data_IF_720905754996
#
_entry.id   IF_720905754996
#
_cell.length_a   1.000
_cell.length_b   1.000
_cell.length_c   1.000
_cell.angle_alpha   90.00
_cell.angle_beta   90.00
_cell.angle_gamma   90.00
#
_symmetry.space_group_name_H-M   'P 1'
#
loop_
_entity.id
_entity.type
_entity.pdbx_description
1 polymer ?
#
# COMPACT_ATOMS: atom_id res chain seq x y z
N UNK A 1 45.98 -8.42 2.84
CA UNK A 1 45.53 -9.43 2.15
C UNK A 1 43.73 -8.84 2.39
N UNK A 2 43.41 -7.74 2.02
CA UNK A 2 42.31 -7.16 2.33
C UNK A 2 41.24 -7.63 1.19
N UNK A 3 39.82 -8.12 2.61
CA UNK A 3 38.76 -8.73 2.03
C UNK A 3 38.09 -7.98 1.06
N UNK A 4 38.22 -8.28 -0.12
CA UNK A 4 38.21 -7.25 -1.37
C UNK A 4 36.25 -7.47 -1.99
N UNK A 5 36.07 -8.99 -1.84
CA UNK A 5 34.89 -9.73 -2.41
C UNK A 5 33.42 -10.05 -1.53
N UNK A 6 33.13 -8.85 -0.63
CA UNK A 6 31.95 -8.42 0.47
C UNK A 6 30.78 -7.87 -0.66
N UNK A 7 30.26 -7.67 -1.63
CA UNK A 7 29.64 -6.89 -2.26
C UNK A 7 27.96 -7.83 -1.34
N UNK A 8 27.89 -5.74 -1.12
CA UNK A 8 26.31 -6.07 -0.34
C UNK A 8 25.30 -6.09 -1.33
N UNK A 9 24.33 -7.16 -0.90
CA UNK A 9 23.21 -7.60 -1.34
C UNK A 9 21.95 -6.74 -0.69
N UNK A 10 21.14 -6.43 -1.50
CA UNK A 10 19.58 -6.15 -1.17
C UNK A 10 18.60 -7.78 -0.71
N UNK A 11 17.73 -7.31 -0.18
CA UNK A 11 16.90 -8.85 0.46
C UNK A 11 16.53 -9.60 -0.72
N UNK A 12 16.52 -8.78 -1.62
CA UNK A 12 16.02 -9.34 -2.97
C UNK A 12 17.15 -10.21 -3.94
N UNK A 13 18.21 -10.21 -3.27
CA UNK A 13 19.93 -10.70 -4.20
C UNK A 13 20.43 -9.56 -5.00
N UNK A 14 19.78 -8.41 -5.30
CA UNK A 14 20.37 -7.26 -6.08
C UNK A 14 21.42 -6.54 -5.21
N UNK A 15 22.84 -7.06 -5.95
CA UNK A 15 24.12 -6.23 -5.66
C UNK A 15 24.15 -5.27 -5.70
N UNK A 16 24.53 -4.04 -4.65
CA UNK A 16 24.69 -2.60 -4.49
C UNK A 16 26.16 -2.44 -4.55
N UNK A 17 26.59 -1.73 -5.72
CA UNK A 17 28.09 -1.21 -5.54
C UNK A 17 28.35 -0.36 -3.93
N UNK A 18 29.62 -0.42 -3.48
CA UNK A 18 29.75 0.85 -2.51
C UNK A 18 30.00 2.21 -2.78
N UNK A 19 30.17 2.77 -4.53
CA UNK A 19 30.05 3.68 -4.98
C UNK A 19 28.99 3.41 -5.59
N UNK A 20 28.15 4.24 -6.33
CA UNK A 20 27.02 4.38 -7.15
C UNK A 20 27.53 4.83 -8.53
N UNK A 21 27.77 3.89 -9.41
CA UNK A 21 28.06 4.08 -10.86
C UNK A 21 26.74 4.45 -11.67
N UNK A 22 27.30 5.07 -12.88
CA UNK A 22 26.31 4.88 -13.66
C UNK A 22 26.26 4.23 -14.73
N UNK A 23 26.49 2.90 -14.07
CA UNK A 23 26.25 1.52 -15.03
C UNK A 23 24.81 1.37 -14.52
N UNK A 24 24.94 1.59 -13.33
CA UNK A 24 23.08 1.15 -12.98
C UNK A 24 22.35 1.90 -13.55
N UNK A 25 21.56 2.02 -13.85
CA UNK A 25 20.37 2.28 -14.36
C UNK A 25 20.01 3.74 -15.86
N UNK A 26 21.39 3.74 -16.32
CA UNK A 26 21.68 4.59 -17.49
C UNK A 26 21.52 4.37 -18.40
N UNK A 27 20.34 3.59 -18.79
CA UNK A 27 20.52 2.98 -20.35
C UNK A 27 18.52 2.44 -20.61
N UNK A 28 17.91 2.42 -20.01
CA UNK A 28 16.31 2.29 -20.30
C UNK A 28 15.87 3.41 -20.56
N UNK A 29 14.67 3.59 -21.59
CA UNK A 29 14.14 4.94 -22.06
C UNK A 29 12.86 4.84 -20.66
N UNK A 30 13.16 6.00 -19.54
CA UNK A 30 12.41 6.38 -18.42
C UNK A 30 11.15 6.79 -19.04
N UNK A 31 11.44 6.94 -20.46
CA UNK A 31 10.15 8.42 -20.51
C UNK A 31 9.81 9.46 -20.15
N UNK A 32 8.59 9.97 -20.34
CA UNK A 32 8.12 11.30 -19.75
C UNK A 32 6.94 10.76 -18.97
N UNK A 33 6.81 11.53 -17.38
CA UNK A 33 5.56 10.97 -17.43
C UNK A 33 3.76 11.28 -17.65
N UNK A 34 3.31 9.90 -17.52
CA UNK A 34 2.16 9.89 -18.11
C UNK A 34 2.31 9.48 -19.49
N UNK A 35 3.24 9.18 -19.97
CA UNK A 35 3.08 8.03 -21.21
C UNK A 35 3.86 6.92 -21.31
N UNK A 36 3.98 5.91 -21.46
CA UNK A 36 4.65 4.75 -21.86
C UNK A 36 5.87 4.42 -21.57
N UNK A 37 7.04 3.97 -21.03
CA UNK A 37 6.51 2.86 -20.07
C UNK A 37 6.21 3.10 -18.82
N UNK A 38 5.37 4.66 -18.40
CA UNK A 38 5.26 5.13 -17.09
C UNK A 38 5.62 4.87 -16.18
N UNK A 39 7.46 4.76 -16.48
CA UNK A 39 8.38 4.26 -15.11
C UNK A 39 8.55 5.75 -14.88
N UNK A 40 8.29 6.66 -14.89
CA UNK A 40 8.44 8.44 -14.24
C UNK A 40 6.86 8.38 -13.40
N UNK A 41 5.55 7.86 -13.55
CA UNK A 41 4.79 7.90 -12.99
C UNK A 41 3.17 7.90 -14.21
N UNK A 42 2.12 7.70 -14.15
CA UNK A 42 1.12 6.98 -14.94
C UNK A 42 0.16 8.67 -15.21
N UNK A 43 0.52 9.91 -14.60
CA UNK A 43 0.22 10.96 -14.96
C UNK A 43 0.95 12.25 -15.00
N UNK A 44 0.95 12.80 -16.41
CA UNK A 44 1.71 13.92 -16.54
C UNK A 44 2.06 14.89 -15.18
N UNK A 45 1.23 15.90 -14.65
CA UNK A 45 1.27 16.15 -14.09
C UNK A 45 1.66 16.13 -12.23
N UNK A 46 1.31 14.39 -11.79
CA UNK A 46 1.42 13.71 -10.84
C UNK A 46 0.59 13.98 -9.50
N UNK A 47 1.75 14.61 -8.59
CA UNK A 47 1.23 15.18 -7.38
C UNK A 47 1.00 17.07 -7.19
N UNK A 48 1.51 17.42 -8.32
CA UNK A 48 1.64 18.89 -8.11
C UNK A 48 0.59 19.34 -8.83
N UNK A 49 -0.49 18.24 -9.12
CA UNK A 49 -2.26 18.93 -9.79
C UNK A 49 -2.84 18.15 -8.85
N UNK A 50 -2.23 16.64 -8.29
CA UNK A 50 -3.45 16.30 -7.70
C UNK A 50 -2.64 15.13 -6.58
N UNK A 51 -2.55 15.33 -5.41
CA UNK A 51 -2.21 14.58 -4.26
C UNK A 51 -2.28 13.15 -4.16
N UNK A 52 -1.98 11.82 -3.81
CA UNK A 52 -2.72 10.79 -3.82
C UNK A 52 -3.46 10.83 -2.69
N UNK A 53 -4.61 9.77 -2.61
CA UNK A 53 -5.62 9.67 -1.93
C UNK A 53 -5.01 9.27 -0.28
N UNK A 54 -5.10 9.79 0.42
CA UNK A 54 -5.00 9.21 2.53
C UNK A 54 -5.96 8.58 2.21
N UNK A 55 -5.34 6.98 2.24
CA UNK A 55 -6.85 6.05 2.57
C UNK A 55 -6.25 5.30 4.04
N UNK A 56 -6.85 5.13 4.71
CA UNK A 56 -6.37 4.64 5.87
C UNK A 56 -7.60 3.08 6.07
N UNK A 57 -6.74 2.64 6.41
CA UNK A 57 -7.26 1.21 6.06
C UNK A 57 -8.39 0.79 7.54
N UNK A 58 -9.16 0.63 8.01
CA UNK A 58 -10.19 0.68 9.33
C UNK A 58 -11.52 -0.37 9.14
N UNK A 59 -11.49 -0.98 10.00
CA UNK A 59 -12.94 -1.35 10.32
C UNK A 59 -12.73 -1.82 11.79
N UNK A 60 -14.27 -1.58 12.27
CA UNK A 60 -15.04 -2.09 13.81
C UNK A 60 -15.96 -2.89 13.99
N UNK A 61 -16.00 -3.52 14.52
CA UNK A 61 -16.84 -4.92 15.73
C UNK A 61 -18.14 -4.68 15.01
N UNK A 62 -18.83 -3.04 15.00
CA UNK A 62 -20.09 -2.71 13.99
C UNK A 62 -20.10 -2.05 13.14
N UNK A 63 -20.94 -2.21 12.18
CA UNK A 63 -20.99 -0.84 11.08
C UNK A 63 -21.42 0.70 11.97
N UNK A 64 -22.00 0.95 13.57
CA UNK A 64 -21.90 2.22 13.37
C UNK A 64 -21.12 2.20 13.89
N UNK A 65 -19.58 1.27 14.85
CA UNK A 65 -18.48 2.39 15.14
C UNK A 65 -17.77 2.70 14.14
N UNK A 66 -17.76 1.45 13.08
CA UNK A 66 -17.25 1.98 11.96
C UNK A 66 -17.11 3.25 11.04
N UNK A 67 -18.88 3.23 10.91
CA UNK A 67 -19.24 4.91 10.53
C UNK A 67 -18.64 5.90 11.47
N UNK A 68 -18.94 6.22 12.89
CA UNK A 68 -17.93 7.21 13.44
C UNK A 68 -16.65 7.56 13.30
N UNK A 69 -16.16 6.24 13.01
CA UNK A 69 -14.70 6.08 13.38
C UNK A 69 -14.71 6.51 11.43
N UNK A 70 -14.83 6.54 10.30
CA UNK A 70 -14.87 7.06 9.27
C UNK A 70 -15.14 8.73 9.24
N UNK A 71 -16.20 8.87 9.66
CA UNK A 71 -16.53 10.96 9.92
C UNK A 71 -15.08 10.91 10.50
N UNK A 72 -14.78 10.69 11.72
CA UNK A 72 -13.59 11.11 12.71
C UNK A 72 -12.37 11.40 11.45
N UNK A 73 -12.21 10.12 11.15
CA UNK A 73 -11.07 10.00 9.87
C UNK A 73 -10.92 11.32 9.01
N UNK A 74 -12.78 11.62 8.15
CA UNK A 74 -12.31 12.84 7.24
C UNK A 74 -12.46 13.87 7.58
N UNK A 75 -12.80 14.29 8.63
CA UNK A 75 -12.80 15.54 9.07
C UNK A 75 -11.42 16.20 9.76
N UNK A 76 -10.68 14.91 9.82
CA UNK A 76 -9.11 14.73 10.36
C UNK A 76 -7.86 14.61 8.66
N UNK A 77 -9.28 15.16 7.79
CA UNK A 77 -8.29 15.05 6.65
C UNK A 77 -8.06 14.17 5.37
N UNK A 78 -8.48 12.67 6.02
CA UNK A 78 -8.54 11.72 4.74
C UNK A 78 -9.45 12.08 3.78
N UNK A 79 -8.84 11.41 2.39
CA UNK A 79 -9.71 11.59 1.41
C UNK A 79 -10.13 10.86 0.52
N UNK A 80 -10.05 9.42 1.08
CA UNK A 80 -10.80 8.11 0.67
C UNK A 80 -11.09 7.22 1.56
N UNK A 81 -11.82 6.20 1.84
CA UNK A 81 -12.26 5.05 2.70
C UNK A 81 -12.28 4.04 2.53
N UNK A 82 -11.59 2.86 3.31
CA UNK A 82 -10.93 1.75 3.46
C UNK A 82 -11.85 0.74 4.51
N UNK A 83 -12.55 0.20 4.13
CA UNK A 83 -13.41 -1.59 5.18
C UNK A 83 -12.52 -2.54 4.99
N UNK A 84 -12.19 -2.41 6.20
CA UNK A 84 -11.92 -4.18 7.17
C UNK A 84 -13.33 -4.87 7.38
N UNK A 85 -13.20 -5.68 6.48
CA UNK A 85 -14.73 -6.61 7.24
C UNK A 85 -14.00 -8.09 8.39
N UNK A 86 -14.76 -8.49 9.02
CA UNK A 86 -14.60 -9.33 10.03
C UNK A 86 -14.41 -10.85 8.88
N UNK A 87 -13.62 -11.79 9.62
CA UNK A 87 -13.28 -12.98 8.61
C UNK A 87 -14.87 -13.50 8.42
N UNK A 88 -16.00 -14.06 8.90
CA UNK A 88 -17.27 -14.22 7.80
C UNK A 88 -17.60 -13.48 7.24
N UNK A 89 -17.76 -12.38 7.10
CA UNK A 89 -17.74 -11.70 5.43
C UNK A 89 -17.02 -11.68 4.95
N UNK A 90 -15.58 -12.10 5.29
CA UNK A 90 -14.58 -12.52 4.30
C UNK A 90 -14.34 -13.64 2.96
N UNK A 91 -14.83 -14.57 4.31
CA UNK A 91 -15.41 -16.06 3.94
C UNK A 91 -16.78 -16.38 3.13
N UNK A 92 -17.70 -15.24 3.54
CA UNK A 92 -18.73 -15.35 3.04
C UNK A 92 -19.86 -15.62 3.56
N UNK A 93 -19.81 -15.88 4.83
CA UNK A 93 -20.62 -16.44 6.02
C UNK A 93 -21.17 -15.60 6.61
N UNK A 94 -22.65 -15.73 6.86
CA UNK A 94 -23.78 -15.00 7.35
C UNK A 94 -23.27 -15.30 9.28
N UNK A 95 -23.48 -13.86 9.85
CA UNK A 95 -23.38 -13.84 11.38
C UNK A 95 -23.30 -15.09 12.31
N UNK A 96 -24.81 -15.43 11.99
CA UNK A 96 -25.84 -16.94 12.76
C UNK A 96 -25.01 -18.21 12.42
N UNK A 97 -23.64 -17.88 11.69
CA UNK A 97 -23.65 -19.51 10.72
C UNK A 97 -22.62 -19.71 12.20
N UNK A 98 -22.49 -21.41 12.53
CA UNK A 98 -22.19 -22.02 13.58
C UNK A 98 -20.70 -21.79 13.63
N UNK A 99 -19.88 -21.52 12.08
CA UNK A 99 -18.59 -21.50 11.61
C UNK A 99 -17.64 -20.06 12.13
N UNK A 100 -18.96 -19.09 12.38
CA UNK A 100 -18.83 -17.47 12.14
C UNK A 100 -18.40 -17.74 14.32
N UNK A 101 -19.00 -17.73 14.75
CA UNK A 101 -18.58 -17.82 16.25
C UNK A 101 -17.46 -17.73 16.91
N UNK A 102 -17.58 -16.38 17.12
CA UNK A 102 -16.63 -15.85 17.94
C UNK A 102 -15.47 -14.79 17.18
N UNK A 103 -15.92 -15.26 15.74
CA UNK A 103 -15.32 -14.38 14.97
C UNK A 103 -16.01 -12.80 14.47
N UNK A 104 -17.31 -13.07 14.29
CA UNK A 104 -17.96 -12.07 14.31
C UNK A 104 -17.37 -10.63 14.82
N UNK A 105 -16.99 -9.53 13.93
CA UNK A 105 -17.02 -8.13 14.42
C UNK A 105 -15.08 -8.13 14.99
N UNK A 106 -14.44 -9.16 14.93
CA UNK A 106 -13.20 -8.98 15.61
C UNK A 106 -12.10 -8.80 14.78
N UNK A 107 -12.19 -8.48 13.32
CA UNK A 107 -11.01 -7.80 12.93
C UNK A 107 -11.58 -7.23 11.47
N UNK A 108 -12.69 -6.58 11.99
CA UNK A 108 -13.39 -5.92 11.02
C UNK A 108 -14.59 -4.98 11.25
#
# INVERSE_FOLDING_TARGET
MADEDKVFRTRAGIPIPDVPDQEFGVGEDVGEPGSPPYTRGIHKSMYREKTWTMRQYAGFSSAKETNERFLSLLEKGQSGLSVAFDLPTQLGLDSDDDMSLGEVGKVG
#
